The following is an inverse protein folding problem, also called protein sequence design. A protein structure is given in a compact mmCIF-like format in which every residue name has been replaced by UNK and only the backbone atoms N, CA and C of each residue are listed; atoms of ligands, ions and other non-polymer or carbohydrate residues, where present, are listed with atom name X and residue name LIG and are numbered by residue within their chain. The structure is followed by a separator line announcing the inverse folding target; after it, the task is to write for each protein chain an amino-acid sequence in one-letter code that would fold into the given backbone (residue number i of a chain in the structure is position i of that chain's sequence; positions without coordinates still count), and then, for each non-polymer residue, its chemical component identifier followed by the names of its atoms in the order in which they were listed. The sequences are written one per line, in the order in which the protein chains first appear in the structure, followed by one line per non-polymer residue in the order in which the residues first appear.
data_IF_759250939221
#
_entry.id   IF_759250939221
#
_cell.length_a   1.000
_cell.length_b   1.000
_cell.length_c   1.000
_cell.angle_alpha   90.00
_cell.angle_beta   90.00
_cell.angle_gamma   90.00
#
_symmetry.space_group_name_H-M   'P 1'
#
loop_
_entity.id
_entity.type
_entity.pdbx_description
1 polymer ?
#
# COMPACT_ATOMS: atom_id res chain seq x y z
N UNK A 1 -6.14 6.34 22.51
CA UNK A 1 -5.26 7.32 21.93
C UNK A 1 -4.29 6.23 21.17
N UNK A 2 -4.76 5.93 19.67
CA UNK A 2 -3.67 5.63 18.55
C UNK A 2 -4.55 5.74 17.09
N UNK A 3 -5.39 6.21 17.09
CA UNK A 3 -5.70 6.90 15.74
C UNK A 3 -4.70 7.81 14.57
N UNK A 4 -3.99 8.53 15.44
CA UNK A 4 -3.31 9.57 14.99
C UNK A 4 -1.98 9.13 14.01
N UNK A 5 -1.37 7.97 14.91
CA UNK A 5 -0.06 7.39 14.57
C UNK A 5 -0.32 6.29 13.50
N UNK A 6 -1.41 5.69 13.25
CA UNK A 6 -1.54 4.64 12.12
C UNK A 6 -1.84 5.79 11.08
N UNK A 7 -2.82 6.92 10.83
CA UNK A 7 -2.74 7.90 9.90
C UNK A 7 -1.49 8.55 9.36
N UNK A 8 -0.78 8.72 10.41
CA UNK A 8 0.52 9.12 10.03
C UNK A 8 1.30 8.56 9.19
N UNK A 9 1.63 6.82 9.62
CA UNK A 9 2.41 6.24 8.87
C UNK A 9 1.66 5.97 7.69
N UNK A 10 0.79 5.69 7.03
CA UNK A 10 -0.47 5.69 6.10
C UNK A 10 0.09 6.63 5.23
N UNK A 11 -0.22 8.28 5.79
CA UNK A 11 0.83 8.92 4.81
C UNK A 11 2.09 9.33 4.73
N UNK A 12 2.73 9.17 5.38
CA UNK A 12 4.20 8.50 5.12
C UNK A 12 4.57 7.97 4.10
N UNK A 13 3.79 6.05 3.77
CA UNK A 13 3.54 5.51 2.71
C UNK A 13 3.12 5.96 1.53
N UNK A 14 2.04 6.69 1.65
CA UNK A 14 1.45 7.25 0.55
C UNK A 14 1.88 8.49 -0.14
N UNK A 15 3.01 9.41 1.12
CA UNK A 15 4.23 9.74 -0.11
C UNK A 15 5.18 10.00 -0.69
N UNK A 16 5.82 8.52 0.00
CA UNK A 16 6.86 7.66 -0.54
C UNK A 16 6.14 7.10 -1.49
N UNK A 17 5.46 6.35 -1.90
CA UNK A 17 4.76 5.42 -3.42
C UNK A 17 4.58 6.30 -4.36
N UNK A 18 4.15 7.79 -3.60
CA UNK A 18 3.61 8.94 -4.67
C UNK A 18 4.47 9.05 -5.52
N UNK A 19 5.84 9.62 -4.75
CA UNK A 19 7.10 10.08 -5.28
C UNK A 19 7.89 8.96 -6.06
N UNK A 20 7.32 7.28 -6.07
CA UNK A 20 8.12 6.22 -7.00
C UNK A 20 9.56 5.75 -6.17
N UNK A 21 9.33 6.07 -4.64
CA UNK A 21 10.63 5.82 -3.43
C UNK A 21 9.46 4.57 -2.81
N UNK A 22 9.85 3.60 -3.38
CA UNK A 22 8.64 2.11 -3.30
C UNK A 22 9.44 1.84 -2.06
N UNK A 23 10.75 1.63 -2.24
CA UNK A 23 11.61 1.33 -1.47
C UNK A 23 11.34 1.74 -0.14
N UNK A 24 11.60 3.08 0.31
CA UNK A 24 11.06 3.76 1.55
C UNK A 24 10.01 3.74 2.08
N UNK A 25 8.76 3.67 1.47
CA UNK A 25 7.77 3.09 0.93
C UNK A 25 7.20 1.93 2.21
N UNK A 26 7.83 0.62 1.18
CA UNK A 26 8.07 -0.47 1.81
C UNK A 26 8.89 -0.59 3.61
N UNK A 27 10.08 0.03 3.70
CA UNK A 27 10.52 0.07 5.01
C UNK A 27 9.56 0.41 5.85
N UNK A 28 8.95 1.51 5.74
CA UNK A 28 7.99 2.09 6.90
C UNK A 28 6.77 1.42 6.82
N UNK A 29 6.28 0.55 5.76
CA UNK A 29 5.16 -0.23 5.89
C UNK A 29 5.92 -1.68 6.89
N UNK A 30 6.81 -1.99 6.58
CA UNK A 30 7.32 -3.06 7.53
C UNK A 30 7.82 -2.73 8.80
N UNK A 31 7.67 -1.06 8.83
CA UNK A 31 7.87 -0.86 10.89
C UNK A 31 6.40 -0.65 11.20
N UNK A 32 5.31 -0.45 10.56
CA UNK A 32 4.04 0.15 10.95
C UNK A 32 4.22 -0.98 12.30
N UNK A 33 3.60 -0.79 13.20
CA UNK A 33 2.63 -1.42 14.05
C UNK A 33 1.33 -2.42 13.98
N UNK A 34 0.70 -1.13 13.50
CA UNK A 34 -0.63 -1.59 12.87
C UNK A 34 -1.16 -1.15 11.40
N UNK A 35 -1.08 -1.88 10.86
CA UNK A 35 -1.53 -1.46 9.61
C UNK A 35 -3.05 -1.86 9.08
N UNK A 36 -3.67 -0.68 8.41
CA UNK A 36 -5.08 -0.29 7.61
C UNK A 36 -4.58 -0.85 6.07
N UNK A 37 -6.13 -0.76 6.16
CA UNK A 37 -6.42 -1.51 4.60
C UNK A 37 -6.25 -0.51 3.53
N UNK A 38 -5.80 0.34 3.77
CA UNK A 38 -5.08 1.93 2.67
C UNK A 38 -3.82 1.47 2.79
N UNK A 39 -2.95 1.35 3.98
CA UNK A 39 -1.16 1.37 3.99
C UNK A 39 -1.27 -0.02 2.83
N UNK A 40 -1.94 -0.89 3.24
CA UNK A 40 -1.86 -2.33 1.84
C UNK A 40 -1.95 -2.00 0.71
N UNK A 41 -2.89 -1.05 0.70
CA UNK A 41 -3.25 -0.61 -1.06
C UNK A 41 -2.86 0.41 -1.59
N UNK A 42 -2.03 1.00 -0.93
CA UNK A 42 -0.62 2.01 -0.99
C UNK A 42 0.30 1.36 -1.34
N UNK A 43 0.70 0.34 -0.77
CA UNK A 43 2.30 0.24 -1.16
C UNK A 43 1.65 -1.30 -2.12
N UNK A 44 0.44 -2.03 -2.73
CA UNK A 44 0.35 -2.41 -3.80
C UNK A 44 0.21 -1.95 -4.35
N UNK A 45 -0.56 -0.83 -5.01
CA UNK A 45 -0.71 0.65 -6.16
C UNK A 45 0.69 0.82 -6.37
N UNK A 46 1.73 1.18 -5.34
CA UNK A 46 3.49 1.59 -6.12
C UNK A 46 3.76 0.75 -6.52
N UNK A 47 3.64 -0.76 -6.44
CA UNK A 47 4.72 -2.02 -7.03
C UNK A 47 3.90 -2.27 -8.44
N UNK A 48 2.84 -2.14 -8.57
CA UNK A 48 1.56 -2.44 -9.65
C UNK A 48 2.10 -1.23 -10.79
N UNK A 49 2.48 -0.04 -10.46
CA UNK A 49 2.73 1.33 -11.04
C UNK A 49 4.34 1.05 -11.51
N UNK A 50 4.94 0.46 -10.75
CA UNK A 50 6.37 -0.10 -11.33
C UNK A 50 6.62 -1.59 -11.98
N UNK A 51 5.64 -1.97 -12.72
CA UNK A 51 5.13 -3.23 -13.00
C UNK A 51 5.70 -4.34 -12.17
N UNK A 52 6.39 -4.09 -10.90
CA UNK A 52 6.65 -5.33 -10.16
C UNK A 52 5.37 -5.88 -9.38
N UNK A 53 4.50 -6.53 -10.21
CA UNK A 53 3.70 -7.46 -10.00
C UNK A 53 3.78 -8.80 -8.79
N UNK A 54 5.30 -9.03 -8.80
CA UNK A 54 5.73 -10.36 -8.02
C UNK A 54 5.59 -9.84 -6.24
N UNK A 55 6.09 -8.58 -5.87
CA UNK A 55 6.05 -8.27 -4.78
C UNK A 55 5.04 -7.71 -4.63
N UNK A 56 3.94 -7.07 -5.92
CA UNK A 56 2.85 -6.48 -5.48
C UNK A 56 1.60 -7.89 -5.28
N UNK A 57 2.13 -8.54 -5.74
CA UNK A 57 1.51 -10.05 -5.17
C UNK A 57 1.65 -10.85 -3.59
N UNK A 58 3.05 -10.66 -3.57
CA UNK A 58 3.66 -11.30 -2.27
C UNK A 58 3.31 -10.29 -1.51
N UNK A 59 2.86 -8.81 -1.24
CA UNK A 59 2.35 -8.61 -0.01
C UNK A 59 0.60 -8.11 -0.09
N UNK A 60 0.23 -8.60 -1.10
CA UNK A 60 -1.66 -8.88 -1.47
C UNK A 60 -1.55 -10.38 -0.45
N UNK A 61 -1.16 -11.31 -0.82
CA UNK A 61 -1.53 -12.38 0.18
C UNK A 61 -1.37 -12.38 1.43
N UNK A 62 -0.18 -11.61 2.10
CA UNK A 62 -0.01 -11.30 3.34
C UNK A 62 -1.50 -10.40 4.00
N UNK A 63 -2.53 -9.83 3.57
CA UNK A 63 -3.28 -9.08 4.12
C UNK A 63 -4.44 -10.10 3.93
N UNK A 64 -4.33 -9.63 5.69
CA UNK A 64 -5.85 -11.01 6.57
C UNK A 64 -7.02 -10.33 6.08
N UNK A 65 -7.29 -9.25 5.59
CA UNK A 65 -8.71 -9.10 5.26
C UNK A 65 -8.88 -8.20 4.06
N UNK A 66 -8.78 -9.36 2.81
CA UNK A 66 -9.06 -8.55 1.05
C UNK A 66 -10.15 -7.97 0.99
N UNK A 67 -10.39 -6.98 2.18
CA UNK A 67 -11.93 -6.29 1.94
C UNK A 67 -11.22 -5.11 0.14
N UNK A 68 -11.96 -5.15 -0.42
CA UNK A 68 -11.80 -4.57 -1.56
C UNK A 68 -11.78 -3.45 -2.16
N UNK A 69 -10.94 -2.15 -2.31
CA UNK A 69 -10.90 -2.04 -3.64
C UNK A 69 -9.76 -1.42 -4.96
N UNK A 70 -9.16 -2.81 -4.77
CA UNK A 70 -7.78 -2.27 -5.54
C UNK A 70 -8.46 -3.29 -7.14
N UNK A 71 -9.38 -3.98 -6.99
CA UNK A 71 -10.21 -4.37 -8.35
C UNK A 71 -11.02 -3.05 -8.92
N UNK A 72 -11.03 -2.15 -8.44
CA UNK A 72 -11.69 -0.80 -8.80
C UNK A 72 -10.76 0.16 -9.06
N UNK A 73 -9.61 -0.11 -8.90
CA UNK A 73 -8.44 0.99 -9.47
C UNK A 73 -8.14 0.23 -11.01
N UNK A 74 -8.13 -1.25 -10.74
CA UNK A 74 -6.92 -1.89 -11.86
C UNK A 74 -8.42 -2.17 -12.68
N UNK A 75 -9.93 -2.28 -12.73
CA UNK A 75 -10.60 -1.59 -13.31
C UNK A 75 -11.17 -0.31 -14.06
N UNK A 76 -10.41 0.39 -13.56
CA UNK A 76 -10.54 2.18 -13.70
C UNK A 76 -9.25 2.45 -14.67
N UNK A 77 -8.15 1.98 -14.94
CA UNK A 77 -7.27 1.56 -16.10
C UNK A 77 -7.97 1.77 -17.53
N UNK A 78 -8.99 1.02 -17.94
CA UNK A 78 -9.31 1.19 -18.69
C UNK A 78 -10.70 2.11 -19.21
N UNK A 79 -10.08 3.21 -19.85
CA UNK A 79 -11.12 3.99 -20.46
C UNK A 79 -10.52 4.88 -21.06
#
# INVERSE_FOLDING_TARGET
MSETNVVSWTAMVVGYASVGDLDEAHRLFDQMPQRNVVSWNVIISGFVKLGDLTNARGIFDQMPEKNVPLTKILLRGRH
#
